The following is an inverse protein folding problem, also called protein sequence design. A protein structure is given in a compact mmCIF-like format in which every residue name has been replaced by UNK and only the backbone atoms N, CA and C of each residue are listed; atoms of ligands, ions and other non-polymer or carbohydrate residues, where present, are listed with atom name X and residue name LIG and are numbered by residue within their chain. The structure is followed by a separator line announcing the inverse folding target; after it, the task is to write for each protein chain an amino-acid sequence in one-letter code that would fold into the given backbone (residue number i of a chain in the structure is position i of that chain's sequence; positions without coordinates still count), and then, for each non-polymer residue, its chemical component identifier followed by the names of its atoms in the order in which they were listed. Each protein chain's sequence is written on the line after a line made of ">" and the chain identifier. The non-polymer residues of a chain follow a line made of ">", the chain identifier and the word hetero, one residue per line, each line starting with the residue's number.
data_IF_649428614403
#
_entry.id   IF_649428614403
#
_cell.length_a   1.000
_cell.length_b   1.000
_cell.length_c   1.000
_cell.angle_alpha   90.00
_cell.angle_beta   90.00
_cell.angle_gamma   90.00
#
_symmetry.space_group_name_H-M   'P 1'
#
loop_
_entity.id
_entity.type
_entity.pdbx_description
1 polymer ?
#
# COMPACT_ATOMS: atom_id res chain seq x y z
N UNK A 1 1.49 -13.42 4.21
CA UNK A 1 1.79 -12.27 4.59
C UNK A 1 0.35 -11.37 3.48
N UNK A 2 0.18 -10.26 4.28
CA UNK A 2 -0.56 -9.45 3.18
C UNK A 2 0.76 -7.91 2.71
N UNK A 3 1.88 -7.82 3.74
CA UNK A 3 3.15 -7.23 3.33
C UNK A 3 4.37 -7.26 3.38
N UNK A 4 4.92 -6.52 3.76
CA UNK A 4 6.67 -6.47 3.89
C UNK A 4 7.15 -5.18 4.56
N UNK A 5 7.78 -5.08 5.10
CA UNK A 5 8.63 -3.73 5.79
C UNK A 5 9.94 -4.05 6.45
N UNK A 6 10.77 -2.91 6.11
CA UNK A 6 12.41 -3.07 6.01
C UNK A 6 12.31 -2.15 7.30
N UNK A 7 13.19 -2.73 8.50
CA UNK A 7 13.82 -1.96 9.42
C UNK A 7 15.17 -2.20 9.71
N UNK A 8 16.18 -1.41 9.78
CA UNK A 8 17.49 -1.44 10.47
C UNK A 8 17.78 -2.46 9.61
N UNK A 9 17.82 -3.01 8.33
CA UNK A 9 18.48 -3.40 7.28
C UNK A 9 17.66 -5.45 7.49
N UNK A 10 17.06 -5.31 8.49
CA UNK A 10 16.17 -6.37 8.00
C UNK A 10 14.28 -6.70 7.69
N UNK A 11 14.01 -7.36 7.41
CA UNK A 11 12.74 -7.44 6.41
C UNK A 11 11.74 -8.05 7.25
N UNK A 12 10.82 -7.80 7.96
CA UNK A 12 9.45 -8.22 8.28
C UNK A 12 8.35 -8.39 7.32
N UNK A 13 7.33 -9.53 7.41
CA UNK A 13 6.35 -9.94 6.96
C UNK A 13 5.42 -9.37 7.88
N UNK A 14 4.07 -8.97 7.55
CA UNK A 14 3.03 -9.09 7.64
C UNK A 14 1.79 -9.48 7.41
N UNK A 15 0.64 -9.46 8.15
CA UNK A 15 -0.68 -9.72 7.90
C UNK A 15 -1.30 -8.39 7.35
N UNK A 16 -2.52 -8.36 7.49
CA UNK A 16 -3.88 -7.76 6.65
C UNK A 16 -4.06 -6.64 8.27
N UNK A 17 -3.63 -7.33 9.14
CA UNK A 17 -4.10 -6.65 10.33
C UNK A 17 -2.66 -5.92 11.02
N UNK A 18 -1.62 -6.00 10.23
CA UNK A 18 -0.24 -5.59 10.57
C UNK A 18 0.46 -6.18 12.01
N UNK A 19 -0.21 -7.09 11.93
CA UNK A 19 0.74 -8.54 12.69
C UNK A 19 1.67 -8.83 11.82
N UNK A 20 3.17 -8.66 13.37
CA UNK A 20 4.26 -9.06 12.76
C UNK A 20 4.04 -10.82 12.55
N UNK A 21 4.29 -10.85 11.67
CA UNK A 21 5.02 -12.82 11.18
C UNK A 21 5.66 -13.25 11.41
N UNK A 22 7.13 -12.69 11.00
CA UNK A 22 8.29 -13.25 11.12
C UNK A 22 9.07 -12.59 10.14
N UNK A 23 10.67 -12.80 10.72
CA UNK A 23 11.65 -12.40 10.21
C UNK A 23 11.92 -12.26 8.63
N UNK A 24 12.44 -12.05 7.13
CA UNK A 24 12.65 -12.39 6.31
C UNK A 24 13.84 -11.86 5.37
N UNK A 25 13.97 -12.36 4.36
CA UNK A 25 14.90 -11.88 3.68
C UNK A 25 13.97 -10.42 2.63
N UNK A 26 15.28 -10.22 1.82
CA UNK A 26 14.43 -8.56 1.00
C UNK A 26 14.10 -9.61 -0.42
N UNK A 27 14.43 -11.30 -0.73
CA UNK A 27 13.71 -11.75 -2.02
C UNK A 27 12.73 -12.51 -1.31
N UNK A 28 12.15 -12.43 -0.34
CA UNK A 28 11.22 -12.79 -0.13
C UNK A 28 9.75 -11.71 0.08
N UNK A 29 10.95 -10.67 1.01
CA UNK A 29 9.88 -9.13 1.03
C UNK A 29 8.90 -9.08 -0.15
N UNK A 30 9.91 -9.13 -1.28
CA UNK A 30 9.64 -8.28 -2.75
C UNK A 30 8.37 -9.23 -3.01
N UNK A 31 8.02 -10.20 -2.78
CA UNK A 31 6.55 -11.22 -3.00
C UNK A 31 5.58 -10.60 -2.60
N UNK A 32 5.60 -9.32 -1.86
CA UNK A 32 4.52 -8.66 -1.42
C UNK A 32 4.37 -6.94 -1.42
N UNK A 33 3.33 -6.56 -1.35
CA UNK A 33 3.53 -4.96 -1.02
C UNK A 33 4.52 -4.28 -0.19
N UNK A 34 5.26 -3.38 -0.47
CA UNK A 34 6.50 -3.14 0.51
C UNK A 34 5.55 -1.94 1.42
N UNK A 35 5.82 -2.41 2.59
CA UNK A 35 5.04 -0.75 2.91
C UNK A 35 6.49 0.12 3.08
N UNK A 36 6.24 1.66 2.60
CA UNK A 36 7.84 2.40 2.46
C UNK A 36 6.99 3.87 3.14
N UNK A 37 8.38 4.15 4.02
CA UNK A 37 8.29 4.98 5.28
C UNK A 37 8.07 5.12 6.27
N UNK A 38 7.83 3.77 6.48
CA UNK A 38 7.05 3.60 8.27
C UNK A 38 8.54 2.91 9.14
N UNK A 39 8.91 3.49 10.09
CA UNK A 39 9.69 3.45 10.98
C UNK A 39 9.00 2.17 11.91
N UNK A 40 9.45 0.80 12.21
CA UNK A 40 9.04 0.15 13.35
C UNK A 40 9.57 0.21 14.51
N UNK A 41 9.32 0.56 15.72
CA UNK A 41 9.55 0.02 16.78
C UNK A 41 9.38 -1.34 17.54
N UNK A 42 10.31 -1.21 18.27
CA UNK A 42 10.87 -2.52 18.48
C UNK A 42 9.84 -4.09 18.35
N UNK A 43 9.92 -4.28 16.88
CA UNK A 43 9.34 -5.48 16.85
C UNK A 43 10.12 -6.50 16.82
N UNK A 44 8.56 -7.11 17.26
CA UNK A 44 8.61 -8.55 17.63
C UNK A 44 7.88 -9.95 17.02
N UNK A 45 8.20 -11.15 16.62
CA UNK A 45 7.21 -11.81 15.98
C UNK A 45 6.32 -12.38 16.43
N UNK A 46 4.97 -12.48 16.18
CA UNK A 46 3.58 -12.71 16.74
C UNK A 46 2.56 -11.02 17.55
N UNK A 47 3.62 -10.58 17.66
CA UNK A 47 2.99 -8.99 18.22
C UNK A 47 2.61 -7.92 16.98
N UNK A 48 1.78 -7.31 17.31
CA UNK A 48 1.06 -6.30 16.44
C UNK A 48 2.52 -5.82 15.93
N UNK A 49 2.36 -4.68 14.84
CA UNK A 49 3.30 -4.15 14.64
C UNK A 49 3.27 -2.44 15.38
N UNK A 50 4.10 -2.17 15.88
CA UNK A 50 4.54 -0.76 16.17
C UNK A 50 5.20 0.30 15.49
N UNK A 51 4.40 1.37 15.34
CA UNK A 51 5.73 2.32 14.37
C UNK A 51 6.05 3.61 15.17
N UNK A 52 6.92 4.66 15.19
CA UNK A 52 7.02 6.47 15.20
C UNK A 52 5.93 6.78 14.95
N UNK A 53 5.15 6.90 14.36
CA UNK A 53 3.56 7.59 13.58
C UNK A 53 2.63 6.17 13.50
N UNK A 54 2.21 5.87 14.74
CA UNK A 54 1.28 4.75 15.12
C UNK A 54 0.06 5.05 14.28
N UNK A 55 0.03 6.45 13.25
CA UNK A 55 -1.04 6.66 12.22
C UNK A 55 -1.12 5.77 11.06
N UNK A 56 0.33 5.38 10.63
CA UNK A 56 0.64 4.81 9.62
C UNK A 56 0.29 3.30 10.10
N UNK A 57 0.35 3.07 10.57
CA UNK A 57 0.21 1.67 11.15
C UNK A 57 -1.84 1.11 10.99
N UNK A 58 -2.28 2.20 11.61
CA UNK A 58 -3.95 2.04 11.39
C UNK A 58 -4.46 2.45 9.86
N UNK A 59 -3.74 3.30 8.72
CA UNK A 59 -3.73 3.67 7.36
C UNK A 59 -3.69 2.29 6.82
N UNK A 60 -2.19 1.92 7.31
CA UNK A 60 -1.89 0.17 6.46
C UNK A 60 -2.82 -0.93 6.49
N UNK A 61 -3.20 -1.24 7.97
CA UNK A 61 -4.10 -1.73 8.00
C UNK A 61 -5.60 -1.82 7.49
N UNK A 62 -6.33 -0.40 7.41
CA UNK A 62 -7.37 0.00 6.47
C UNK A 62 -6.74 -0.32 4.75
N UNK A 63 -5.52 -0.01 4.28
CA UNK A 63 -5.30 -0.16 2.82
C UNK A 63 -5.34 -1.36 2.65
N UNK A 64 -4.21 -2.15 3.88
CA UNK A 64 -4.05 -4.22 3.23
C UNK A 64 -4.92 -4.46 3.07
N UNK A 65 -6.60 -4.11 4.01
CA UNK A 65 -7.47 -5.58 4.51
C UNK A 65 -8.56 -4.60 3.16
N UNK A 66 -8.59 -3.37 2.29
CA UNK A 66 -9.09 -3.20 1.36
C UNK A 66 -8.11 -3.83 0.09
N UNK A 67 -6.96 -3.94 -0.17
CA UNK A 67 -6.35 -4.35 -1.03
C UNK A 67 -6.77 -6.03 -1.13
N UNK A 68 -6.77 -6.71 0.06
CA UNK A 68 -6.80 -8.09 0.20
C UNK A 68 -8.53 -8.13 -0.48
N UNK A 69 -9.42 -7.91 -0.11
CA UNK A 69 -10.83 -7.66 -0.31
C UNK A 69 -10.52 -7.79 -1.94
N UNK A 70 -10.63 -7.14 -2.51
CA UNK A 70 -10.43 -6.70 -4.03
C UNK A 70 -9.41 -7.01 -4.79
N UNK A 71 -8.73 -8.26 -4.37
CA UNK A 71 -7.63 -9.04 -4.88
C UNK A 71 -6.27 -8.43 -5.32
N UNK A 72 -5.97 -7.09 -4.63
CA UNK A 72 -4.84 -6.10 -4.79
C UNK A 72 -3.59 -6.71 -4.66
N UNK A 73 -3.05 -7.46 -3.82
CA UNK A 73 -1.82 -7.35 -2.69
C UNK A 73 -0.83 -8.05 -3.62
N UNK A 74 -1.28 -8.96 -4.67
CA UNK A 74 -0.33 -9.43 -5.89
C UNK A 74 0.34 -8.47 -6.81
N UNK A 75 -0.75 -7.03 -7.04
CA UNK A 75 -0.36 -6.38 -8.04
C UNK A 75 -0.04 -5.07 -7.63
N UNK A 76 0.15 -5.08 -6.41
CA UNK A 76 0.48 -3.40 -5.67
C UNK A 76 1.92 -4.20 -4.82
N UNK A 77 3.02 -3.00 -5.45
CA UNK A 77 4.66 -3.44 -5.72
C UNK A 77 4.97 -2.70 -3.85
N UNK A 78 4.27 -1.44 -4.15
CA UNK A 78 4.75 -0.51 -2.99
C UNK A 78 3.54 0.32 -2.51
N UNK A 79 3.47 0.54 -1.14
CA UNK A 79 2.70 1.03 -0.21
C UNK A 79 3.24 2.62 0.57
N UNK A 80 3.46 3.70 -0.26
CA UNK A 80 4.00 4.55 -0.01
C UNK A 80 3.29 5.57 1.36
N UNK A 81 3.99 5.39 2.52
CA UNK A 81 2.82 6.12 3.45
C UNK A 81 4.10 7.23 4.82
N UNK A 82 5.17 7.39 3.47
CA UNK A 82 5.99 7.96 4.72
C UNK A 82 5.01 9.95 4.41
N UNK A 83 4.33 10.22 3.54
CA UNK A 83 3.26 11.29 3.98
C UNK A 83 1.78 11.03 3.98
N UNK A 84 0.96 11.38 4.74
CA UNK A 84 -0.57 10.21 4.95
C UNK A 84 -1.25 11.16 4.13
N UNK A 85 -0.59 12.67 3.90
CA UNK A 85 -1.60 13.43 3.40
C UNK A 85 -1.14 13.73 1.95
N UNK A 86 -0.14 13.19 1.56
CA UNK A 86 -0.06 11.92 -0.27
C UNK A 86 -0.01 10.99 0.08
N UNK A 87 -0.61 9.94 0.38
CA UNK A 87 -0.34 8.37 0.47
C UNK A 87 -0.35 8.06 -1.41
N UNK A 88 0.99 6.94 -1.74
CA UNK A 88 0.89 7.06 -3.38
C UNK A 88 1.14 5.38 -3.06
N UNK A 89 0.69 4.60 -4.35
CA UNK A 89 0.53 3.17 -4.29
C UNK A 89 1.45 2.89 -5.50
N UNK A 90 2.28 2.29 -5.71
CA UNK A 90 2.49 1.45 -7.08
C UNK A 90 1.97 0.13 -7.05
N UNK A 91 1.93 0.33 -8.59
CA UNK A 91 1.74 -0.95 -9.56
C UNK A 91 2.89 -1.59 -10.43
N UNK A 92 4.11 -1.50 -10.12
CA UNK A 92 5.25 -1.95 -10.62
C UNK A 92 5.64 -0.53 -10.88
N UNK A 93 5.99 -0.93 -12.53
CA UNK A 93 6.45 0.41 -13.21
C UNK A 93 5.47 1.07 -13.87
N UNK A 94 4.40 0.58 -13.80
CA UNK A 94 3.31 0.72 -14.71
C UNK A 94 2.63 1.89 -14.27
N UNK A 95 2.12 2.24 -12.66
CA UNK A 95 1.00 3.08 -12.61
C UNK A 95 1.30 3.72 -11.43
N UNK A 96 1.89 5.01 -10.90
CA UNK A 96 1.59 5.45 -9.66
C UNK A 96 -0.21 5.66 -9.31
N UNK A 97 -0.14 5.48 -8.23
CA UNK A 97 -1.41 5.33 -7.98
C UNK A 97 -1.59 6.10 -6.97
N UNK A 98 -1.79 7.94 -6.82
CA UNK A 98 -2.25 8.83 -5.87
C UNK A 98 -3.89 8.87 -5.31
N UNK A 99 -3.31 8.68 -4.05
CA UNK A 99 -4.41 8.07 -2.96
C UNK A 99 -4.81 9.82 -2.09
N UNK A 100 -3.50 10.12 -1.78
CA UNK A 100 -4.22 11.51 -0.85
C UNK A 100 -4.24 11.34 0.45
N UNK A 101 -5.19 12.25 0.57
CA UNK A 101 -4.86 12.07 2.30
C UNK A 101 -5.89 10.35 3.06
N UNK A 102 -5.91 10.16 4.34
CA UNK A 102 -6.70 8.79 4.51
C UNK A 102 -8.06 9.11 4.29
N UNK A 103 -8.56 9.82 4.15
CA UNK A 103 -10.29 10.01 3.80
C UNK A 103 -10.51 8.49 2.33
N UNK A 104 -11.48 8.37 3.50
CA UNK A 104 -12.49 7.08 1.89
C UNK A 104 -11.42 6.05 1.52
N UNK A 105 -10.17 5.58 2.14
CA UNK A 105 -9.02 4.58 1.64
C UNK A 105 -9.87 4.35 0.93
N UNK A 106 -10.70 2.64 1.62
CA UNK A 106 -11.65 1.52 1.51
C UNK A 106 -12.13 2.11 -0.29
N UNK A 107 -12.95 2.79 0.14
CA UNK A 107 -13.71 3.32 -1.36
C UNK A 107 -12.72 3.74 -2.63
N UNK A 108 -11.62 4.57 -2.25
CA UNK A 108 -10.40 4.75 -3.10
C UNK A 108 -9.95 3.19 -3.70
N UNK A 109 -9.95 2.10 -2.85
CA UNK A 109 -9.29 0.87 -3.53
C UNK A 109 -10.06 -0.06 -4.25
N UNK A 110 -11.66 0.34 -3.90
CA UNK A 110 -12.21 -0.45 -4.93
C UNK A 110 -12.73 0.58 -6.11
N UNK A 111 -13.14 1.86 -6.10
CA UNK A 111 -12.26 2.50 -7.18
C UNK A 111 -11.43 1.80 -8.67
N UNK A 112 -9.96 1.98 -7.55
CA UNK A 112 -9.20 1.59 -8.28
C UNK A 112 -9.11 0.35 -9.36
N UNK A 113 -9.84 -0.91 -8.55
CA UNK A 113 -10.04 -1.88 -9.00
C UNK A 113 -10.52 -1.97 -10.30
N UNK A 114 -11.80 -0.98 -10.22
CA UNK A 114 -12.54 -0.79 -11.48
C UNK A 114 -11.89 -0.06 -12.38
N UNK A 115 -11.16 0.70 -11.93
CA UNK A 115 -10.05 1.41 -12.99
C UNK A 115 -9.16 0.39 -13.68
N UNK A 116 -8.85 -0.22 -13.24
CA UNK A 116 -7.59 -1.53 -13.16
C UNK A 116 -8.48 -2.43 -14.16
N UNK A 117 -9.28 -2.78 -14.28
CA UNK A 117 -9.88 -3.51 -14.59
C UNK A 117 -10.19 -2.79 -16.10
N UNK A 118 -10.50 -1.79 -16.60
CA UNK A 118 -10.57 -0.79 -17.71
C UNK A 118 -9.06 -0.98 -18.67
N UNK A 119 -8.06 -0.74 -18.30
CA UNK A 119 -6.94 -0.45 -18.83
C UNK A 119 -6.26 -2.08 -19.50
N UNK A 120 -5.41 -1.48 -20.56
CA UNK A 120 -4.94 -2.25 -21.59
C UNK A 120 -3.54 -2.68 -20.78
N UNK A 121 -2.86 -3.91 -20.87
CA UNK A 121 -1.84 -4.03 -20.39
C UNK A 121 -0.34 -3.24 -20.84
N UNK A 122 -0.71 -2.43 -21.95
CA UNK A 122 0.30 -1.68 -22.56
C UNK A 122 0.24 -0.11 -21.91
N UNK A 123 -0.64 -0.35 -21.20
CA UNK A 123 -0.56 1.35 -20.47
C UNK A 123 -0.15 1.66 -19.25
N UNK A 124 0.30 2.63 -19.23
CA UNK A 124 0.98 3.24 -17.87
C UNK A 124 0.57 4.76 -18.03
N UNK A 125 0.78 4.94 -16.40
CA UNK A 125 0.73 6.42 -16.32
C UNK A 125 0.20 6.46 -14.54
N UNK A 126 -0.36 7.64 -14.64
CA UNK A 126 -1.09 7.88 -13.04
C UNK A 126 -2.40 8.01 -12.88
N UNK A 127 -2.73 7.02 -12.03
CA UNK A 127 -3.99 7.31 -11.70
C UNK A 127 -4.60 8.20 -10.18
N UNK A 128 -5.39 9.01 -10.65
CA UNK A 128 -5.63 10.31 -9.52
C UNK A 128 -6.59 9.71 -8.62
N UNK A 129 -6.62 9.25 -7.58
CA UNK A 129 -7.86 9.32 -7.01
C UNK A 129 -7.88 10.17 -5.78
N UNK A 130 -7.07 11.13 -5.89
CA UNK A 130 -6.91 12.03 -4.50
C UNK A 130 -8.20 12.89 -4.54
N UNK A 131 -9.46 12.93 -5.39
CA UNK A 131 -10.45 14.02 -5.33
C UNK A 131 -10.73 15.35 -5.29
N UNK A 132 -9.45 15.91 -5.25
CA UNK A 132 -9.34 17.29 -4.64
C UNK A 132 -9.80 18.00 -5.52
N UNK A 133 -9.98 18.19 -6.76
CA UNK A 133 -10.49 18.94 -7.65
C UNK A 133 -11.89 18.40 -8.22
N UNK A 134 -12.10 17.66 -8.10
CA UNK A 134 -13.16 16.76 -8.55
C UNK A 134 -13.43 15.54 -7.87
N UNK A 135 -14.97 14.74 -8.01
CA UNK A 135 -14.96 13.91 -7.07
C UNK A 135 -14.86 12.39 -8.13
N UNK A 136 -13.99 12.80 -8.96
CA UNK A 136 -14.56 11.50 -9.75
C UNK A 136 -12.41 11.21 -10.25
N UNK A 137 -12.15 10.08 -10.24
CA UNK A 137 -11.09 9.35 -10.46
C UNK A 137 -10.07 9.79 -11.85
N UNK A 138 -9.12 10.00 -12.03
CA UNK A 138 -8.64 10.12 -13.78
C UNK A 138 -7.12 9.29 -14.10
N UNK A 139 -7.41 9.50 -14.92
CA UNK A 139 -5.93 8.29 -15.61
C UNK A 139 -5.12 9.49 -16.22
N UNK A 140 -3.96 9.54 -16.08
CA UNK A 140 -2.84 10.29 -16.83
C UNK A 140 -1.96 9.50 -17.57
N UNK A 141 -1.94 9.31 -18.30
CA UNK A 141 -0.79 8.27 -19.43
C UNK A 141 0.29 9.21 -19.16
N UNK A 142 1.54 8.24 -19.20
CA UNK A 142 3.12 9.03 -19.12
C UNK A 142 2.95 8.66 -20.96
#
# INVERSE_FOLDING_TARGET
>A
AGAAVSESGSWWLLDSNCKLLEETTAEEAKKYPVLSGVVLTAPVSGCAASAADPEQITVAQTLLTAMEQWDLVDVITTVDLSKLYGIVLWYGDRFEIDLGSTDNLAYKIQYLQEILKNLNDGQSGVIDLTFETETVARFLPW
#
